data_IF_479492192150
#
_entry.id   IF_479492192150
#
_cell.length_a   1.000
_cell.length_b   1.000
_cell.length_c   1.000
_cell.angle_alpha   90.00
_cell.angle_beta   90.00
_cell.angle_gamma   90.00
#
_symmetry.space_group_name_H-M   'P 1'
#
loop_
_entity.id
_entity.type
_entity.pdbx_description
1 polymer ?
#
# COMPACT_ATOMS: atom_id res chain seq x y z
N UNK A 1 -5.29 -11.72 6.46
CA UNK A 1 -4.12 -10.81 7.29
C UNK A 1 -2.97 -10.20 6.73
N UNK A 2 -2.07 -9.46 7.17
CA UNK A 2 -1.23 -8.62 6.23
C UNK A 2 -0.23 -9.98 5.74
N UNK A 3 0.60 -9.84 4.33
CA UNK A 3 1.52 -10.83 4.25
C UNK A 3 2.81 -10.86 4.50
N UNK A 4 3.16 -9.08 3.85
CA UNK A 4 4.53 -8.45 3.56
C UNK A 4 4.36 -7.29 3.51
N UNK A 5 5.30 -6.55 3.59
CA UNK A 5 5.30 -4.99 3.75
C UNK A 5 6.83 -4.58 2.97
N UNK A 6 6.94 -4.02 1.97
CA UNK A 6 8.11 -3.57 1.45
C UNK A 6 7.90 -2.16 1.29
N UNK A 7 9.21 -1.64 1.72
CA UNK A 7 9.41 0.25 1.77
C UNK A 7 10.85 0.03 0.86
N UNK A 8 10.18 1.28 -0.09
CA UNK A 8 11.02 1.92 -1.14
C UNK A 8 11.30 3.32 -0.89
N UNK A 9 12.89 3.94 -1.23
CA UNK A 9 12.55 5.41 -1.27
C UNK A 9 12.88 5.74 -2.45
N UNK A 10 12.06 6.69 -2.81
CA UNK A 10 11.52 7.23 -4.35
C UNK A 10 12.28 8.90 -4.24
N UNK A 11 12.86 9.01 -3.21
CA UNK A 11 13.25 10.63 -3.08
C UNK A 11 14.38 11.57 -4.07
N UNK A 12 14.68 10.72 -4.84
CA UNK A 12 15.76 10.80 -5.79
C UNK A 12 15.26 10.93 -7.22
N UNK A 13 13.93 10.16 -6.99
CA UNK A 13 13.82 10.15 -8.57
C UNK A 13 12.42 10.62 -8.52
N UNK A 14 11.57 11.09 -8.02
CA UNK A 14 10.26 11.88 -7.77
C UNK A 14 10.04 12.80 -7.04
N UNK A 15 9.79 14.08 -7.52
CA UNK A 15 8.79 15.27 -6.62
C UNK A 15 7.79 15.15 -5.50
N UNK A 16 7.12 13.55 -6.19
CA UNK A 16 5.52 13.71 -5.70
C UNK A 16 5.55 13.22 -3.93
N UNK A 17 6.38 12.46 -3.60
CA UNK A 17 6.57 11.86 -2.72
C UNK A 17 7.94 10.96 -3.03
N UNK A 18 8.54 11.46 -0.86
CA UNK A 18 9.68 10.26 -0.66
C UNK A 18 9.69 8.86 -0.83
N UNK A 19 8.60 8.69 -0.26
CA UNK A 19 8.32 6.95 0.54
C UNK A 19 7.57 6.67 -0.18
N UNK A 20 7.86 5.15 -0.65
CA UNK A 20 6.76 3.87 -1.26
C UNK A 20 6.70 3.02 -0.21
N UNK A 21 5.12 2.80 0.15
CA UNK A 21 4.95 1.84 0.97
C UNK A 21 4.03 0.46 0.51
N UNK A 22 4.18 -0.69 0.35
CA UNK A 22 3.61 -1.45 -0.47
C UNK A 22 3.30 -2.33 0.97
N UNK A 23 1.68 -3.11 0.87
CA UNK A 23 1.16 -3.68 1.79
C UNK A 23 0.64 -4.98 0.85
N UNK A 24 1.36 -5.96 1.01
CA UNK A 24 0.18 -7.28 0.73
C UNK A 24 -0.27 -8.30 1.74
N UNK A 25 -1.93 -8.22 1.65
CA UNK A 25 -2.71 -9.08 2.47
C UNK A 25 -3.72 -10.04 1.51
N UNK A 26 -3.75 -10.98 2.41
CA UNK A 26 -4.83 -12.18 2.04
C UNK A 26 -5.70 -11.99 1.24
N UNK A 27 -6.61 -10.44 1.49
CA UNK A 27 -7.96 -10.89 0.71
C UNK A 27 -8.21 -8.80 0.68
N UNK A 28 -8.70 -8.36 0.42
CA UNK A 28 -8.86 -7.02 0.11
C UNK A 28 -10.13 -6.99 1.17
N UNK A 29 -10.68 -7.27 2.01
CA UNK A 29 -11.15 -6.78 3.44
C UNK A 29 -9.76 -7.15 4.47
N UNK A 30 -9.15 -7.79 4.65
CA UNK A 30 -7.80 -7.64 5.03
C UNK A 30 -6.98 -6.46 4.54
N UNK A 31 -6.90 -5.69 3.66
CA UNK A 31 -6.22 -4.51 3.09
C UNK A 31 -6.92 -3.35 4.29
N UNK A 32 -8.57 -3.29 3.95
CA UNK A 32 -9.46 -2.06 4.53
C UNK A 32 -9.17 -2.20 6.22
N UNK A 33 -8.82 -3.65 6.65
CA UNK A 33 -8.52 -3.02 8.08
C UNK A 33 -7.33 -2.29 8.56
N UNK A 34 -6.33 -3.17 7.76
CA UNK A 34 -5.29 -2.25 7.65
C UNK A 34 -4.76 -0.84 7.61
N UNK A 35 -5.54 -0.65 6.55
CA UNK A 35 -5.74 1.14 6.21
C UNK A 35 -6.25 1.48 7.30
N UNK A 36 -7.51 1.37 7.71
CA UNK A 36 -8.38 1.70 9.02
C UNK A 36 -7.23 2.12 9.91
N UNK A 37 -6.43 0.90 10.67
CA UNK A 37 -5.33 0.55 11.48
C UNK A 37 -4.30 1.87 11.69
N UNK A 38 -3.85 1.80 10.22
CA UNK A 38 -2.60 2.34 9.73
C UNK A 38 -2.92 4.09 9.96
N UNK A 39 -4.83 4.87 9.99
CA UNK A 39 -4.97 6.07 9.76
C UNK A 39 -4.76 6.47 10.86
N UNK A 40 -5.53 5.73 12.39
CA UNK A 40 -5.92 5.79 13.48
C UNK A 40 -4.23 5.52 14.58
N UNK A 41 -3.20 4.97 13.52
CA UNK A 41 -1.94 5.39 14.05
C UNK A 41 -0.60 6.49 14.11
N UNK A 42 0.16 6.80 14.93
CA UNK A 42 0.51 7.86 14.90
C UNK A 42 1.48 8.14 13.72
N UNK A 43 1.29 7.21 12.45
CA UNK A 43 1.98 7.41 11.14
C UNK A 43 0.88 8.57 10.97
N UNK A 44 -0.25 8.54 10.92
CA UNK A 44 -0.99 9.51 10.25
C UNK A 44 -1.80 10.46 11.17
N UNK A 45 -1.47 10.32 12.56
CA UNK A 45 -1.86 11.33 13.33
C UNK A 45 -1.32 12.34 14.14
N UNK A 46 0.03 12.09 13.86
CA UNK A 46 1.20 13.07 14.44
C UNK A 46 1.63 13.47 12.86
N UNK A 47 2.03 14.27 12.26
CA UNK A 47 2.59 15.24 10.86
C UNK A 47 4.00 14.80 10.90
N UNK A 48 4.43 13.25 11.01
CA UNK A 48 5.70 12.75 10.55
C UNK A 48 5.75 12.09 8.67
N UNK A 49 4.28 11.98 8.39
CA UNK A 49 4.32 11.57 6.90
C UNK A 49 2.73 12.40 6.78
N UNK A 50 2.78 12.81 5.28
CA UNK A 50 1.95 13.37 4.32
C UNK A 50 1.24 12.29 3.46
N UNK A 51 0.16 11.90 3.79
CA UNK A 51 -0.40 10.39 2.72
C UNK A 51 -0.88 11.20 1.56
N UNK A 52 -0.17 10.89 0.25
CA UNK A 52 -0.33 11.67 -0.27
C UNK A 52 -1.38 11.11 -1.29
N UNK A 53 -1.39 9.69 -1.15
CA UNK A 53 -2.26 8.75 -2.39
C UNK A 53 -2.07 7.27 -1.44
N UNK A 54 -3.21 6.33 -1.78
CA UNK A 54 -3.53 4.92 -1.99
C UNK A 54 -3.83 4.69 -3.08
N UNK A 55 -2.47 3.40 -3.91
CA UNK A 55 -3.46 2.79 -4.65
C UNK A 55 -3.76 1.15 -4.03
N UNK A 56 -4.85 1.10 -4.16
CA UNK A 56 -5.36 -0.67 -4.13
C UNK A 56 -5.03 -1.22 -5.84
N UNK A 57 -4.33 -2.50 -5.30
CA UNK A 57 -4.47 -3.75 -6.54
C UNK A 57 -4.26 -4.73 -6.52
N UNK A 58 -4.63 -5.47 -7.25
CA UNK A 58 -4.45 -7.20 -7.85
C UNK A 58 -3.55 -7.61 -8.27
N UNK A 59 -2.74 -8.29 -7.31
CA UNK A 59 -1.52 -8.65 -7.81
C UNK A 59 -1.71 -9.78 -9.34
N UNK A 60 -1.36 -9.83 -10.10
CA UNK A 60 -1.15 -10.61 -11.68
C UNK A 60 -3.41 -10.56 -11.80
N UNK A 61 -3.80 -9.72 -11.18
CA UNK A 61 -5.25 -10.02 -11.56
C UNK A 61 -5.73 -10.14 -13.25
N UNK A 62 -5.06 -9.53 -13.84
CA UNK A 62 -5.03 -9.69 -15.32
C UNK A 62 -4.53 -11.72 -16.04
N UNK A 63 -3.89 -12.34 -15.10
CA UNK A 63 -3.48 -13.62 -15.61
C UNK A 63 -4.98 -14.48 -15.14
N UNK A 64 -5.73 -14.02 -14.06
CA UNK A 64 -7.03 -14.40 -13.54
C UNK A 64 -7.96 -14.22 -14.64
N UNK A 65 -8.45 -12.63 -14.53
CA UNK A 65 -9.30 -12.27 -15.50
C UNK A 65 -9.20 -12.84 -17.18
N UNK A 66 -8.12 -12.66 -18.16
CA UNK A 66 -7.69 -13.11 -19.18
C UNK A 66 -7.83 -14.71 -19.60
N UNK A 67 -7.44 -15.34 -18.20
CA UNK A 67 -6.66 -16.66 -18.55
C UNK A 67 -5.16 -16.60 -18.84
N UNK A 68 -4.44 -17.24 -17.65
CA UNK A 68 -3.02 -17.69 -18.31
C UNK A 68 -3.28 -18.54 -19.79
N UNK A 69 -2.98 -17.72 -20.92
CA UNK A 69 -3.09 -18.44 -21.86
C UNK A 69 -1.84 -19.63 -22.25
#
# INVERSE_FOLDING_TARGET
MLRNMQLFDAEAFTACCSDIVMFETEDIQSYYFLVEELRDSKVYTKPYFDVISIFPAIENGFLEFEGAN
#
